data_IF_663066258115
#
_entry.id   IF_663066258115
#
_cell.length_a   1.000
_cell.length_b   1.000
_cell.length_c   1.000
_cell.angle_alpha   90.00
_cell.angle_beta   90.00
_cell.angle_gamma   90.00
#
_symmetry.space_group_name_H-M   'P 1'
#
loop_
_entity.id
_entity.type
_entity.pdbx_description
1 polymer ?
#
# COMPACT_ATOMS: atom_id res chain seq x y z
N UNK A 1 10.98 11.99 -21.79
CA UNK A 1 10.46 11.19 -20.69
C UNK A 1 9.03 10.88 -20.09
N UNK A 2 8.11 10.10 -20.12
CA UNK A 2 6.86 10.22 -19.63
C UNK A 2 6.86 10.64 -18.29
N UNK A 3 5.41 11.49 -18.20
CA UNK A 3 5.28 12.21 -17.38
C UNK A 3 4.25 11.34 -16.32
N UNK A 4 4.91 11.81 -14.91
CA UNK A 4 3.92 10.66 -13.99
C UNK A 4 2.35 12.07 -13.94
N UNK A 5 1.32 11.40 -14.22
CA UNK A 5 -0.36 11.65 -13.75
C UNK A 5 -0.85 11.49 -12.29
N UNK A 6 -1.13 12.74 -11.48
CA UNK A 6 -1.82 12.86 -10.13
C UNK A 6 -3.17 12.06 -10.49
N UNK A 7 -3.40 10.54 -11.07
CA UNK A 7 -4.74 10.21 -11.06
C UNK A 7 -5.32 8.90 -10.61
N UNK A 8 -4.35 8.72 -9.53
CA UNK A 8 -4.29 7.47 -8.95
C UNK A 8 -4.68 7.28 -7.56
N UNK A 9 -5.65 6.31 -7.52
CA UNK A 9 -6.29 6.55 -5.78
C UNK A 9 -5.80 5.36 -4.88
N UNK A 10 -5.58 6.15 -3.81
CA UNK A 10 -5.17 5.35 -2.56
C UNK A 10 -5.85 5.46 -1.57
N UNK A 11 -6.37 4.30 -0.80
CA UNK A 11 -7.21 4.30 0.21
C UNK A 11 -7.18 3.03 1.34
N UNK A 12 -7.43 3.72 2.53
CA UNK A 12 -7.12 2.84 3.33
C UNK A 12 -8.10 3.02 4.78
N UNK A 13 -8.51 1.93 5.26
CA UNK A 13 -9.50 1.20 6.09
C UNK A 13 -8.83 1.31 7.43
N UNK A 14 -9.55 1.38 8.25
CA UNK A 14 -8.92 0.88 9.76
C UNK A 14 -10.56 0.72 10.64
N UNK A 15 -10.65 -0.30 10.81
CA UNK A 15 -11.74 -1.32 11.52
C UNK A 15 -12.86 -0.99 10.66
N UNK A 16 -13.16 -1.09 9.62
CA UNK A 16 -14.14 -0.77 8.61
C UNK A 16 -14.32 1.02 8.24
N UNK A 17 -13.73 2.06 8.79
CA UNK A 17 -13.51 3.54 8.60
C UNK A 17 -12.75 3.41 7.87
N UNK A 18 -12.88 4.45 6.40
CA UNK A 18 -12.23 4.92 5.58
C UNK A 18 -11.42 6.34 6.44
N UNK A 19 -10.18 5.96 6.38
CA UNK A 19 -9.76 6.74 7.12
C UNK A 19 -8.39 7.72 6.37
N UNK A 20 -7.81 7.17 5.34
CA UNK A 20 -7.09 7.59 4.04
C UNK A 20 -8.02 7.34 2.94
N UNK A 21 -8.26 8.69 2.16
CA UNK A 21 -8.78 8.77 1.30
C UNK A 21 -8.49 9.72 0.10
N UNK A 22 -7.42 9.18 -0.99
CA UNK A 22 -6.70 10.07 -1.87
C UNK A 22 -6.98 9.78 -3.40
N UNK A 23 -7.26 10.75 -4.28
CA UNK A 23 -7.60 10.47 -5.48
C UNK A 23 -6.49 11.81 -6.67
N UNK A 24 -5.46 11.69 -6.14
CA UNK A 24 -4.53 12.81 -6.93
C UNK A 24 -3.09 11.85 -6.81
N UNK A 25 -3.00 11.10 -6.32
CA UNK A 25 -1.78 10.09 -6.43
C UNK A 25 -1.06 9.73 -7.48
N UNK A 26 0.44 10.13 -7.52
CA UNK A 26 1.34 9.66 -8.54
C UNK A 26 1.83 8.07 -8.28
N UNK A 27 1.25 7.19 -8.86
CA UNK A 27 1.80 6.09 -8.50
C UNK A 27 2.80 5.25 -9.38
N UNK A 28 3.40 5.82 -10.98
CA UNK A 28 3.98 5.48 -11.67
C UNK A 28 4.47 6.66 -12.44
N UNK A 29 5.89 6.69 -13.05
CA UNK A 29 5.86 7.38 -14.05
C UNK A 29 5.97 7.52 -15.48
N UNK A 30 5.70 7.91 -16.45
CA UNK A 30 5.25 7.83 -17.85
C UNK A 30 6.64 6.62 -18.24
N UNK A 31 7.47 6.31 -17.75
CA UNK A 31 8.65 6.17 -18.22
C UNK A 31 8.70 4.32 -18.36
N UNK A 32 7.59 3.71 -17.76
CA UNK A 32 7.00 2.75 -17.49
C UNK A 32 5.66 2.76 -17.74
N UNK A 33 4.89 3.02 -18.80
CA UNK A 33 3.44 2.89 -18.75
C UNK A 33 2.70 2.17 -18.51
N UNK A 34 2.75 1.05 -19.01
CA UNK A 34 2.43 -0.21 -18.80
C UNK A 34 2.67 -1.09 -17.30
N UNK A 35 3.35 -0.27 -16.61
CA UNK A 35 3.79 -0.94 -14.80
C UNK A 35 2.60 -1.11 -13.89
N UNK A 36 2.04 -2.35 -14.13
CA UNK A 36 0.69 -2.34 -12.68
C UNK A 36 1.36 -2.67 -11.61
N UNK A 37 0.71 -3.17 -10.36
CA UNK A 37 1.04 -3.28 -9.21
C UNK A 37 1.95 -4.92 -9.49
N UNK A 38 2.92 -4.85 -8.99
CA UNK A 38 3.85 -5.98 -9.14
C UNK A 38 4.17 -6.98 -7.81
N UNK A 39 3.95 -6.71 -6.77
CA UNK A 39 4.39 -7.02 -5.84
C UNK A 39 4.00 -6.43 -4.24
N UNK A 40 3.49 -6.98 -3.23
CA UNK A 40 2.72 -7.35 -2.11
C UNK A 40 3.76 -7.49 -1.54
N UNK A 41 4.35 -6.66 -0.04
CA UNK A 41 5.19 -6.56 1.01
C UNK A 41 4.92 -6.37 2.44
N UNK A 42 5.08 -7.36 2.89
CA UNK A 42 4.59 -7.04 4.11
C UNK A 42 6.02 -7.42 4.98
N UNK A 43 6.43 -5.94 5.86
CA UNK A 43 7.76 -6.89 6.83
C UNK A 43 7.04 -5.55 8.11
N UNK A 44 6.70 -6.11 8.91
CA UNK A 44 6.78 -5.82 9.98
C UNK A 44 8.18 -5.35 10.95
N UNK A 45 8.29 -3.86 10.86
CA UNK A 45 9.66 -3.46 11.88
C UNK A 45 9.28 -2.40 12.60
N UNK A 46 9.69 -2.31 13.86
CA UNK A 46 9.74 -1.20 15.37
C UNK A 46 10.51 -0.28 14.81
N UNK A 47 11.47 0.29 14.33
CA UNK A 47 12.61 1.02 14.78
C UNK A 47 13.59 -0.01 15.39
N UNK A 48 14.58 0.72 15.52
CA UNK A 48 15.52 0.74 16.81
C UNK A 48 15.33 0.10 18.19
N UNK A 49 15.66 -0.56 18.57
CA UNK A 49 15.96 -1.15 20.56
C UNK A 49 14.38 -1.24 20.61
N UNK A 50 13.69 -2.31 20.22
CA UNK A 50 12.48 -2.91 20.94
C UNK A 50 13.52 -2.95 22.71
N UNK A 51 12.79 -3.03 23.66
CA UNK A 51 12.91 -3.13 24.98
C UNK A 51 12.90 -4.55 25.48
N UNK A 52 12.46 -5.25 24.82
CA UNK A 52 11.32 -6.63 25.19
C UNK A 52 11.34 -7.12 23.90
N UNK A 53 10.71 -8.63 23.66
CA UNK A 53 10.55 -9.48 22.83
C UNK A 53 9.37 -9.22 22.22
N UNK A 54 8.94 -9.03 21.06
CA UNK A 54 7.71 -8.77 20.29
C UNK A 54 7.72 -9.76 19.13
N UNK A 55 6.20 -10.00 19.26
CA UNK A 55 5.66 -10.90 18.06
C UNK A 55 4.46 -9.75 17.43
N UNK A 56 4.36 -10.20 15.98
CA UNK A 56 2.95 -9.91 15.60
C UNK A 56 2.36 -11.21 14.80
N UNK A 57 0.81 -11.28 14.68
CA UNK A 57 0.19 -12.20 14.11
C UNK A 57 -0.39 -11.38 12.96
N UNK A 58 -0.66 -11.98 11.95
CA UNK A 58 -1.72 -11.67 10.66
C UNK A 58 -2.39 -12.60 10.37
N UNK A 59 -3.46 -12.68 10.09
CA UNK A 59 -4.72 -13.47 10.05
C UNK A 59 -5.36 -12.95 8.93
N UNK A 60 -6.22 -14.01 7.93
CA UNK A 60 -6.88 -13.56 6.98
C UNK A 60 -6.41 -12.51 5.49
N UNK A 61 -5.23 -12.68 5.59
CA UNK A 61 -4.80 -12.01 4.56
C UNK A 61 -5.60 -12.16 3.00
N UNK A 62 -6.18 -11.00 2.36
CA UNK A 62 -6.78 -11.01 1.14
C UNK A 62 -6.05 -10.00 0.18
N UNK A 63 -5.37 -10.85 -1.34
CA UNK A 63 -5.25 -9.79 -1.93
C UNK A 63 -6.07 -10.57 -3.00
N UNK A 64 -6.19 -8.72 -3.95
CA UNK A 64 -7.29 -9.04 -4.83
C UNK A 64 -7.01 -8.15 -5.89
N UNK A 65 -7.68 -8.21 -7.25
CA UNK A 65 -7.56 -6.91 -8.15
C UNK A 65 -9.01 -5.80 -8.21
N UNK A 66 -9.69 -6.65 -7.17
CA UNK A 66 -11.10 -5.91 -6.96
C UNK A 66 -11.44 -6.54 -5.34
N UNK A 67 -12.33 -5.29 -4.73
CA UNK A 67 -13.25 -5.72 -4.13
C UNK A 67 -14.13 -7.16 -3.46
N UNK A 68 -13.51 -8.11 -2.81
CA UNK A 68 -13.88 -9.48 -2.58
C UNK A 68 -15.63 -9.12 -1.94
#
# INVERSE_FOLDING_TARGET
GGVGVPDGVLQYWFNGTLVIDRHDVVLRTGARPNLSFAQFVIGPYIGVGSPVDQYMWIDNLTIATRHP
#
